data_IF_902418579785
#
_entry.id   IF_902418579785
#
_cell.length_a   1.000
_cell.length_b   1.000
_cell.length_c   1.000
_cell.angle_alpha   90.00
_cell.angle_beta   90.00
_cell.angle_gamma   90.00
#
_symmetry.space_group_name_H-M   'P 1'
#
loop_
_entity.id
_entity.type
_entity.pdbx_description
1 polymer ?
#
# COMPACT_ATOMS: atom_id res chain seq x y z
N UNK A 1 54.17 -29.48 -15.30
CA UNK A 1 54.79 -29.11 -16.35
C UNK A 1 54.13 -30.39 -17.86
N UNK A 2 53.45 -31.53 -17.55
CA UNK A 2 53.30 -32.42 -18.76
C UNK A 2 51.71 -32.28 -19.54
N UNK A 3 50.75 -31.80 -18.42
CA UNK A 3 49.01 -31.22 -19.10
C UNK A 3 49.10 -29.86 -20.01
N UNK A 4 50.03 -28.79 -20.20
CA UNK A 4 49.92 -27.87 -21.60
C UNK A 4 50.81 -28.57 -22.91
N UNK A 5 51.32 -29.62 -22.75
CA UNK A 5 52.02 -30.02 -23.51
C UNK A 5 50.55 -31.08 -24.98
N UNK A 6 49.91 -31.49 -23.79
CA UNK A 6 48.86 -32.24 -24.25
C UNK A 6 47.59 -31.53 -24.95
N UNK A 7 47.45 -30.31 -24.59
CA UNK A 7 46.16 -29.41 -25.11
C UNK A 7 46.88 -28.55 -26.55
N UNK A 8 48.26 -28.96 -27.09
CA UNK A 8 48.33 -28.73 -28.37
C UNK A 8 48.57 -29.72 -29.18
N UNK A 9 48.76 -31.08 -28.48
CA UNK A 9 49.23 -31.82 -29.38
C UNK A 9 47.71 -33.22 -29.64
N UNK A 10 46.54 -32.58 -28.51
CA UNK A 10 45.21 -33.80 -29.14
C UNK A 10 44.66 -32.60 -29.79
N UNK A 11 44.22 -32.12 -31.07
CA UNK A 11 43.03 -31.17 -32.04
C UNK A 11 43.53 -31.30 -33.69
N UNK A 12 43.02 -32.08 -34.08
CA UNK A 12 42.89 -31.34 -35.69
C UNK A 12 42.64 -29.98 -36.08
N UNK A 13 43.03 -29.35 -35.81
CA UNK A 13 43.28 -27.96 -36.41
C UNK A 13 43.96 -28.07 -38.09
N UNK A 14 43.48 -28.02 -39.08
CA UNK A 14 43.89 -27.73 -40.20
C UNK A 14 44.89 -26.77 -39.88
N UNK A 15 46.74 -27.32 -40.99
CA UNK A 15 47.75 -26.77 -41.16
C UNK A 15 47.81 -24.89 -41.24
N UNK A 16 46.29 -24.32 -41.86
CA UNK A 16 46.11 -22.95 -41.62
C UNK A 16 45.52 -22.35 -40.65
N UNK A 17 44.79 -23.33 -40.15
CA UNK A 17 43.87 -22.09 -38.43
C UNK A 17 45.19 -22.48 -37.68
N UNK A 18 46.56 -23.69 -37.50
CA UNK A 18 47.40 -23.26 -36.40
C UNK A 18 48.22 -22.50 -37.20
N UNK A 19 48.53 -21.77 -38.23
CA UNK A 19 49.37 -21.02 -38.80
C UNK A 19 48.68 -19.50 -38.66
N UNK A 20 47.34 -19.38 -38.47
CA UNK A 20 46.20 -17.79 -37.84
C UNK A 20 46.74 -17.69 -36.72
N UNK A 21 46.59 -19.11 -35.86
CA UNK A 21 47.18 -18.96 -34.16
C UNK A 21 47.97 -18.31 -33.69
N UNK A 22 49.14 -19.37 -34.37
CA UNK A 22 50.00 -18.56 -34.38
C UNK A 22 50.96 -17.25 -35.18
N UNK A 23 50.31 -16.78 -35.81
CA UNK A 23 50.72 -15.43 -36.40
C UNK A 23 49.81 -14.11 -35.73
N UNK A 24 48.76 -14.33 -34.73
CA UNK A 24 48.07 -13.90 -33.58
C UNK A 24 48.72 -13.69 -32.53
N UNK A 25 48.80 -14.84 -32.08
CA UNK A 25 50.11 -15.55 -30.92
C UNK A 25 51.29 -13.99 -30.84
N UNK A 26 51.87 -14.10 -31.93
CA UNK A 26 53.37 -13.63 -32.32
C UNK A 26 53.35 -12.21 -32.28
N UNK A 27 52.25 -11.63 -32.50
CA UNK A 27 51.87 -9.76 -32.82
C UNK A 27 51.38 -10.09 -30.94
N UNK A 28 50.40 -10.53 -30.35
CA UNK A 28 50.06 -10.71 -28.85
C UNK A 28 51.33 -10.33 -28.15
N UNK A 29 52.22 -11.43 -28.27
CA UNK A 29 53.41 -11.59 -27.75
C UNK A 29 54.53 -10.27 -27.94
N UNK A 30 54.56 -9.92 -28.86
CA UNK A 30 55.39 -8.74 -30.27
C UNK A 30 54.80 -7.09 -29.22
N UNK A 31 53.84 -7.33 -29.05
CA UNK A 31 52.70 -6.17 -28.36
C UNK A 31 53.13 -6.14 -26.94
N UNK A 32 53.19 -7.25 -26.02
CA UNK A 32 53.15 -7.53 -24.99
C UNK A 32 55.10 -7.18 -24.67
N UNK A 33 55.86 -7.42 -25.44
CA UNK A 33 57.37 -7.42 -25.56
C UNK A 33 57.69 -5.67 -25.69
N UNK A 34 56.71 -5.26 -26.49
CA UNK A 34 57.09 -3.82 -26.58
C UNK A 34 56.73 -3.44 -25.37
N UNK A 35 55.74 -3.60 -24.95
CA UNK A 35 55.17 -3.12 -23.39
C UNK A 35 56.08 -3.04 -22.17
N UNK A 36 56.89 -4.17 -22.21
CA UNK A 36 57.97 -4.34 -21.45
C UNK A 36 59.30 -3.76 -21.77
N UNK A 37 59.41 -3.34 -23.15
CA UNK A 37 60.49 -2.67 -23.45
C UNK A 37 60.63 -1.02 -22.70
N UNK A 38 59.56 -0.88 -23.32
CA UNK A 38 58.48 1.00 -22.97
C UNK A 38 58.59 1.39 -20.89
N UNK A 39 58.37 -0.41 -20.58
CA UNK A 39 58.14 -0.03 -19.34
C UNK A 39 59.05 0.00 -18.70
N UNK A 40 60.76 -0.60 -18.84
CA UNK A 40 61.94 -0.32 -18.66
C UNK A 40 62.31 1.01 -18.91
N UNK A 41 62.30 1.43 -20.41
CA UNK A 41 62.71 2.76 -20.98
C UNK A 41 62.39 3.95 -20.50
N UNK A 42 60.81 4.23 -20.46
CA UNK A 42 59.73 5.47 -19.95
C UNK A 42 59.27 4.98 -19.17
N UNK A 43 59.19 4.40 -17.82
CA UNK A 43 58.08 4.29 -17.23
C UNK A 43 56.97 5.60 -17.13
N UNK A 44 57.17 6.81 -17.23
CA UNK A 44 56.66 7.05 -16.86
C UNK A 44 55.40 7.65 -17.70
N UNK A 45 55.94 7.23 -19.40
CA UNK A 45 55.10 6.97 -20.19
C UNK A 45 54.15 6.03 -20.55
N UNK A 46 54.42 4.59 -20.12
CA UNK A 46 53.80 3.92 -19.61
C UNK A 46 52.39 3.70 -19.06
N UNK A 47 53.35 4.45 -17.81
CA UNK A 47 51.92 4.72 -17.02
C UNK A 47 50.88 5.79 -17.18
N UNK A 48 51.34 6.46 -17.79
CA UNK A 48 50.69 7.90 -18.19
C UNK A 48 49.45 6.94 -19.13
N UNK A 49 49.89 6.14 -20.56
CA UNK A 49 49.12 4.96 -21.13
C UNK A 49 48.43 4.40 -20.20
N UNK A 50 48.24 3.59 -19.31
CA UNK A 50 47.83 2.62 -19.00
C UNK A 50 46.87 3.88 -17.69
N UNK A 51 46.90 4.38 -17.45
CA UNK A 51 46.05 5.74 -16.39
C UNK A 51 45.27 6.17 -17.56
N UNK A 52 45.52 6.80 -19.02
CA UNK A 52 44.30 7.06 -20.14
C UNK A 52 43.40 5.73 -20.08
N UNK A 53 44.35 3.91 -20.79
CA UNK A 53 43.64 3.33 -21.09
C UNK A 53 42.41 2.72 -19.95
N UNK A 54 42.88 2.96 -18.50
CA UNK A 54 42.07 2.79 -17.21
C UNK A 54 41.15 3.71 -17.52
N UNK A 55 41.10 4.67 -17.95
CA UNK A 55 40.26 5.98 -17.73
C UNK A 55 39.06 5.44 -18.94
N UNK A 56 39.41 5.45 -19.85
CA UNK A 56 38.41 4.92 -21.22
C UNK A 56 37.26 3.74 -20.67
N UNK A 57 38.54 2.65 -20.60
CA UNK A 57 38.01 1.56 -19.56
C UNK A 57 37.00 1.78 -18.73
N UNK A 58 37.00 2.45 -17.78
CA UNK A 58 36.46 3.09 -16.84
C UNK A 58 34.28 3.43 -17.58
N UNK A 59 35.24 4.29 -18.40
CA UNK A 59 34.07 4.67 -19.28
C UNK A 59 33.52 4.13 -19.95
N UNK A 60 33.94 2.77 -20.50
CA UNK A 60 32.97 2.01 -21.12
C UNK A 60 32.23 1.32 -20.13
N UNK A 61 32.54 0.97 -18.94
CA UNK A 61 32.08 -0.05 -18.18
C UNK A 61 30.83 1.04 -17.67
N UNK A 62 31.06 2.23 -17.11
CA UNK A 62 30.26 2.78 -17.01
C UNK A 62 28.77 3.11 -17.86
N UNK A 63 29.19 3.39 -19.08
CA UNK A 63 28.21 3.56 -20.36
C UNK A 63 27.62 2.14 -20.19
N UNK A 64 28.14 0.85 -20.19
CA UNK A 64 27.78 -0.75 -20.20
C UNK A 64 26.46 -0.33 -19.09
N UNK A 65 27.25 -0.14 -17.51
CA UNK A 65 26.69 -0.26 -16.58
C UNK A 65 24.64 0.73 -16.68
N UNK A 66 24.85 1.58 -17.41
CA UNK A 66 23.73 2.16 -17.38
C UNK A 66 22.65 1.85 -18.74
N UNK A 67 23.37 1.17 -19.58
CA UNK A 67 22.50 0.30 -20.33
C UNK A 67 21.95 -0.89 -20.43
N UNK A 68 22.66 -1.17 -19.32
CA UNK A 68 22.50 -2.70 -18.38
C UNK A 68 20.94 -2.12 -17.88
N UNK A 69 21.37 -0.86 -17.00
CA UNK A 69 19.68 -0.49 -16.18
C UNK A 69 18.95 -0.18 -16.68
N UNK A 70 18.70 0.50 -17.96
CA UNK A 70 17.78 0.46 -18.70
C UNK A 70 17.23 -0.34 -19.44
N UNK A 71 17.84 -1.52 -20.09
CA UNK A 71 16.81 -2.28 -20.65
C UNK A 71 16.36 -3.41 -19.19
N UNK A 72 17.16 -3.55 -18.30
CA UNK A 72 16.36 -4.09 -17.15
C UNK A 72 15.34 -3.46 -16.92
N UNK A 73 14.80 -2.21 -17.05
CA UNK A 73 13.92 -1.33 -16.65
C UNK A 73 13.14 -1.59 -17.75
N UNK A 74 12.57 -1.75 -18.97
CA UNK A 74 12.57 -1.81 -20.20
C UNK A 74 12.52 -1.29 -21.31
N UNK A 75 13.46 -0.43 -21.15
CA UNK A 75 13.77 0.54 -22.28
C UNK A 75 14.94 -0.11 -23.14
N UNK A 76 14.63 -1.07 -23.94
CA UNK A 76 15.33 -1.83 -24.75
C UNK A 76 15.56 -1.05 -26.16
N UNK A 77 14.30 0.24 -26.51
CA UNK A 77 14.48 0.30 -27.90
C UNK A 77 15.59 1.63 -28.13
N UNK A 78 15.74 2.46 -26.49
CA UNK A 78 16.68 3.65 -26.35
C UNK A 78 17.73 3.14 -26.09
N UNK A 79 18.18 2.32 -25.27
CA UNK A 79 19.30 1.30 -24.94
C UNK A 79 20.04 1.03 -26.81
N UNK A 80 18.87 0.51 -27.19
CA UNK A 80 19.76 0.26 -28.97
C UNK A 80 20.17 1.45 -29.35
N UNK A 81 18.88 2.84 -29.60
CA UNK A 81 19.68 3.81 -29.91
C UNK A 81 20.67 4.20 -29.64
N UNK A 82 21.09 4.48 -28.35
CA UNK A 82 21.96 5.05 -27.62
C UNK A 82 23.44 4.62 -28.30
N UNK A 83 23.49 2.85 -28.11
CA UNK A 83 24.33 2.04 -28.84
C UNK A 83 24.58 2.19 -30.41
N UNK A 84 23.78 2.68 -30.90
CA UNK A 84 23.87 2.98 -32.39
C UNK A 84 24.67 4.19 -32.57
N UNK A 85 24.33 5.07 -31.72
CA UNK A 85 25.20 6.65 -31.66
C UNK A 85 26.32 6.23 -31.17
N UNK A 86 26.57 5.80 -30.27
CA UNK A 86 27.75 5.19 -29.63
C UNK A 86 28.85 4.59 -30.78
N UNK A 87 28.40 3.62 -31.74
CA UNK A 87 29.07 2.86 -32.77
C UNK A 87 29.42 3.63 -33.82
N UNK A 88 28.44 4.97 -33.86
CA UNK A 88 28.50 6.06 -35.26
C UNK A 88 30.05 6.76 -34.76
N UNK A 89 30.55 6.69 -33.65
CA UNK A 89 31.87 7.20 -33.45
C UNK A 89 31.70 9.02 -33.59
N UNK A 90 30.45 9.91 -33.50
CA UNK A 90 30.28 11.27 -34.02
C UNK A 90 29.81 12.36 -32.48
N UNK A 91 30.34 11.41 -31.40
CA UNK A 91 29.63 11.94 -30.40
C UNK A 91 31.12 13.08 -29.93
N UNK A 92 30.42 14.52 -30.36
CA UNK A 92 30.85 15.60 -29.99
C UNK A 92 30.78 15.73 -28.12
N UNK A 93 31.76 16.32 -27.76
CA UNK A 93 31.35 16.50 -25.99
C UNK A 93 30.13 17.44 -25.55
N UNK A 94 29.56 18.18 -26.72
CA UNK A 94 28.41 19.30 -26.56
C UNK A 94 26.92 17.86 -26.46
N UNK A 95 27.06 16.99 -27.91
CA UNK A 95 25.90 15.54 -27.53
C UNK A 95 25.88 15.23 -26.28
N UNK A 96 27.18 14.73 -25.70
CA UNK A 96 27.16 13.83 -24.57
C UNK A 96 26.22 14.74 -23.31
N UNK A 97 26.31 15.54 -23.42
CA UNK A 97 25.78 16.59 -21.89
C UNK A 97 24.39 17.04 -22.33
N UNK A 98 24.08 17.03 -23.62
CA UNK A 98 22.57 16.97 -23.92
C UNK A 98 21.90 15.49 -23.78
N UNK A 99 22.65 14.76 -24.40
CA UNK A 99 22.37 13.45 -24.01
C UNK A 99 22.16 13.24 -22.55
N UNK A 100 22.74 13.27 -21.58
CA UNK A 100 22.89 13.16 -19.89
C UNK A 100 21.62 14.12 -19.57
N UNK A 101 21.68 14.95 -20.09
CA UNK A 101 20.24 15.89 -19.59
C UNK A 101 19.07 15.07 -20.04
N UNK A 102 18.89 14.32 -21.17
CA UNK A 102 17.51 13.76 -21.62
C UNK A 102 17.56 12.55 -20.91
N UNK A 103 18.97 11.90 -20.56
CA UNK A 103 18.60 10.51 -19.83
C UNK A 103 18.02 10.70 -18.61
N UNK A 104 18.72 11.75 -18.37
CA UNK A 104 18.29 12.18 -16.22
C UNK A 104 16.77 12.89 -16.67
N UNK A 105 16.07 13.28 -17.44
CA UNK A 105 14.71 14.37 -17.65
C UNK A 105 13.86 12.75 -17.23
N UNK A 106 14.47 11.62 -18.81
CA UNK A 106 13.28 10.51 -18.83
C UNK A 106 13.77 9.37 -17.09
N UNK A 107 14.77 9.50 -17.19
CA UNK A 107 14.94 8.92 -15.76
C UNK A 107 13.90 8.67 -14.59
N UNK A 108 14.12 10.44 -14.16
CA UNK A 108 13.19 11.37 -13.43
C UNK A 108 11.76 10.88 -14.21
N UNK A 109 11.25 10.99 -14.54
CA UNK A 109 9.84 10.57 -15.13
C UNK A 109 9.30 9.33 -15.20
N UNK A 110 10.51 8.11 -15.75
CA UNK A 110 9.70 6.80 -15.05
C UNK A 110 10.39 6.77 -13.54
N UNK A 111 11.11 7.35 -13.00
CA UNK A 111 11.48 7.07 -11.21
C UNK A 111 9.78 7.65 -10.40
N UNK A 112 9.06 8.90 -11.14
CA UNK A 112 7.70 9.00 -10.69
C UNK A 112 6.36 8.04 -11.20
N UNK A 113 6.69 7.74 -12.47
CA UNK A 113 5.31 6.76 -12.73
C UNK A 113 5.98 5.60 -12.23
N UNK A 114 7.18 4.81 -11.64
CA UNK A 114 7.87 3.63 -10.45
C UNK A 114 7.08 3.86 -9.32
N UNK A 115 7.35 5.23 -8.86
CA UNK A 115 6.43 5.63 -7.60
C UNK A 115 5.18 5.63 -7.07
N UNK A 116 4.31 5.92 -8.25
CA UNK A 116 3.12 6.29 -8.01
C UNK A 116 2.20 4.59 -9.01
N UNK A 117 3.34 3.65 -9.54
CA UNK A 117 2.56 2.03 -9.54
C UNK A 117 2.91 1.54 -8.02
N UNK A 118 4.10 2.07 -7.43
CA UNK A 118 4.09 1.03 -6.34
C UNK A 118 3.85 1.72 -4.70
N UNK A 119 3.35 3.14 -4.86
CA UNK A 119 2.85 3.69 -4.40
C UNK A 119 1.50 3.12 -3.28
N UNK A 120 0.47 1.88 -3.94
CA UNK A 120 -0.61 0.96 -3.51
C UNK A 120 -0.08 0.16 -2.73
N UNK A 121 1.39 -0.63 -2.94
CA UNK A 121 1.91 -1.41 -2.05
C UNK A 121 2.30 -1.29 -1.04
N UNK A 122 2.97 0.07 -0.93
CA UNK A 122 3.29 0.77 -0.09
C UNK A 122 2.15 1.97 1.33
N UNK A 123 1.26 1.41 0.77
CA UNK A 123 -0.23 1.89 1.44
C UNK A 123 -0.33 0.72 2.20
N UNK A 124 -0.55 -0.45 1.86
CA UNK A 124 -0.45 -2.07 2.76
C UNK A 124 0.43 -2.13 3.38
N UNK A 125 1.74 -2.37 3.16
CA UNK A 125 2.88 -1.96 4.23
C UNK A 125 2.41 -1.18 5.48
N UNK A 126 2.62 -0.31 5.12
CA UNK A 126 2.14 1.11 6.20
C UNK A 126 0.66 0.69 7.15
N UNK A 127 0.35 0.11 6.66
CA UNK A 127 -1.17 -0.06 7.10
C UNK A 127 -0.80 -1.84 8.07
N UNK A 128 -0.34 -2.83 7.57
CA UNK A 128 0.15 -3.42 8.36
C UNK A 128 1.35 -3.10 8.99
N UNK A 129 1.99 -2.45 9.25
CA UNK A 129 3.05 -2.19 10.35
C UNK A 129 2.15 -1.29 11.46
N UNK A 130 1.23 -0.41 10.78
CA UNK A 130 0.07 0.07 11.96
C UNK A 130 -0.55 -1.47 13.02
N UNK A 131 -0.74 -2.56 12.12
CA UNK A 131 -1.90 -3.77 12.61
C UNK A 131 -0.77 -4.21 14.00
N UNK A 132 0.58 -4.12 13.32
CA UNK A 132 1.50 -4.99 14.20
C UNK A 132 1.86 -4.36 15.11
N UNK A 133 1.91 -2.62 15.06
CA UNK A 133 2.01 -1.76 16.76
C UNK A 133 0.90 -1.67 17.17
N UNK A 134 -0.23 -1.36 16.90
CA UNK A 134 -1.51 -1.54 17.52
C UNK A 134 -1.89 -2.80 18.20
N UNK A 135 -1.34 -3.74 17.71
CA UNK A 135 -1.22 -5.23 18.78
C UNK A 135 -0.29 -5.69 19.64
N UNK A 136 1.07 -5.03 19.30
CA UNK A 136 2.14 -4.55 20.44
C UNK A 136 1.48 -4.12 21.55
N UNK A 137 0.96 -2.84 21.17
CA UNK A 137 0.41 -1.93 22.55
C UNK A 137 -0.49 -2.20 23.16
N UNK A 138 -1.70 -3.00 22.35
CA UNK A 138 -2.82 -3.43 22.99
C UNK A 138 -2.22 -4.71 24.24
N UNK A 139 -1.47 -5.48 23.61
CA UNK A 139 -1.12 -6.84 24.55
C UNK A 139 -0.39 -6.57 25.49
N UNK A 140 0.31 -5.18 25.37
CA UNK A 140 1.78 -5.28 26.10
C UNK A 140 0.70 -4.09 27.41
N UNK A 141 0.13 -3.60 26.79
CA UNK A 141 -1.40 -3.13 28.25
C UNK A 141 -2.41 -4.37 29.05
N UNK A 142 -2.73 -5.05 27.89
CA UNK A 142 -3.28 -6.29 28.60
C UNK A 142 -2.44 -7.25 29.29
N UNK A 143 -1.01 -7.18 29.34
CA UNK A 143 -0.21 -7.78 29.71
C UNK A 143 -0.28 -7.43 31.65
N UNK A 144 -0.38 -6.05 32.22
CA UNK A 144 -0.33 -5.36 33.19
C UNK A 144 -1.85 -5.04 33.70
N UNK A 145 -2.56 -4.62 32.49
CA UNK A 145 -3.86 -3.97 33.09
C UNK A 145 -4.76 -4.47 32.54
N UNK A 146 -5.91 -4.05 33.11
CA UNK A 146 -7.65 -4.79 32.68
C UNK A 146 -7.57 -3.85 31.12
N UNK A 147 -8.03 -4.09 29.82
CA UNK A 147 -8.31 -3.76 28.94
C UNK A 147 -9.34 -2.69 28.71
N UNK A 148 -10.27 -3.03 29.42
CA UNK A 148 -12.35 -2.36 29.10
C UNK A 148 -11.62 -0.96 28.72
N UNK A 149 -11.17 -0.46 29.28
CA UNK A 149 -11.25 1.33 29.08
C UNK A 149 -10.37 1.70 28.05
N UNK A 150 -9.51 0.91 27.54
CA UNK A 150 -8.71 1.25 26.47
C UNK A 150 -8.86 0.36 24.87
N UNK A 151 -9.82 -0.45 25.16
CA UNK A 151 -10.14 -0.99 24.26
C UNK A 151 -11.43 -0.15 23.71
N UNK A 152 -12.32 1.27 24.83
CA UNK A 152 -13.41 2.17 24.32
C UNK A 152 -12.35 3.06 23.76
N UNK A 153 -11.11 3.24 24.50
CA UNK A 153 -10.18 4.66 23.87
C UNK A 153 -9.99 4.19 22.32
N UNK A 154 -8.93 3.44 22.09
CA UNK A 154 -8.94 2.96 20.61
C UNK A 154 -9.36 2.83 20.01
N UNK A 155 -11.00 2.56 20.14
CA UNK A 155 -12.28 2.10 19.32
C UNK A 155 -12.51 3.77 18.68
N UNK A 156 -12.38 4.42 19.72
CA UNK A 156 -12.78 5.83 19.69
C UNK A 156 -12.12 6.11 18.80
N UNK A 157 -11.07 6.30 18.47
CA UNK A 157 -9.16 6.79 17.85
C UNK A 157 -9.96 6.29 16.77
N UNK A 158 -9.51 5.05 16.64
CA UNK A 158 -9.71 4.21 15.45
C UNK A 158 -10.67 4.49 14.37
N UNK A 159 -11.68 4.46 14.66
CA UNK A 159 -13.71 5.09 14.36
C UNK A 159 -13.11 6.51 13.81
N UNK A 160 -13.05 7.48 14.83
CA UNK A 160 -12.50 8.60 14.70
C UNK A 160 -11.74 8.71 13.36
N UNK A 161 -10.15 8.39 13.22
CA UNK A 161 -9.65 8.43 12.16
C UNK A 161 -9.74 7.95 11.20
N UNK A 162 -10.56 6.74 10.93
CA UNK A 162 -11.60 6.54 9.64
C UNK A 162 -12.20 7.59 8.92
N UNK A 163 -13.01 7.92 10.11
CA UNK A 163 -13.96 9.29 9.33
C UNK A 163 -13.83 10.15 8.90
N UNK A 164 -12.33 10.74 9.31
CA UNK A 164 -11.54 11.77 9.34
C UNK A 164 -11.11 11.57 7.77
N UNK A 165 -10.26 10.07 7.51
CA UNK A 165 -9.62 10.41 6.32
C UNK A 165 -10.50 10.06 5.69
N UNK A 166 -11.74 9.48 5.48
CA UNK A 166 -12.97 9.57 4.64
C UNK A 166 -13.65 10.61 4.22
N UNK A 167 -13.24 11.65 4.68
CA UNK A 167 -13.87 13.03 4.91
C UNK A 167 -14.01 14.09 3.21
N UNK A 168 -12.96 13.53 2.40
CA UNK A 168 -12.90 13.93 1.39
C UNK A 168 -13.05 14.04 0.41
N UNK A 169 -13.27 15.54 -0.25
CA UNK A 169 -14.28 15.70 -1.24
C UNK A 169 -13.47 15.52 -2.87
N UNK A 170 -11.85 15.55 -2.33
CA UNK A 170 -10.90 15.52 -3.48
C UNK A 170 -10.17 14.44 -4.36
N UNK A 171 -11.69 13.40 -4.01
CA UNK A 171 -11.18 11.81 -4.95
C UNK A 171 -11.22 12.07 -6.63
N UNK A 172 -12.30 13.37 -6.61
CA UNK A 172 -12.67 13.46 -8.51
C UNK A 172 -12.29 14.51 -8.84
N UNK A 173 -11.43 15.52 -8.35
CA UNK A 173 -10.24 16.77 -9.16
C UNK A 173 -8.97 16.24 -9.77
N UNK A 174 -9.00 16.42 -10.84
CA UNK A 174 -7.58 16.00 -11.47
C UNK A 174 -6.42 16.89 -11.25
N UNK A 175 -5.79 15.39 -10.34
CA UNK A 175 -4.51 16.02 -9.86
C UNK A 175 -3.63 16.62 -10.46
N UNK A 176 -3.84 18.02 -10.84
CA UNK A 176 -2.41 18.55 -11.42
C UNK A 176 -1.13 18.81 -11.46
N UNK A 177 -0.85 17.71 -9.81
CA UNK A 177 0.76 17.53 -9.78
C UNK A 177 1.20 16.02 -9.30
N UNK A 178 2.32 16.17 -9.47
CA UNK A 178 2.44 14.60 -9.59
C UNK A 178 2.43 14.08 -7.85
N UNK A 179 2.94 14.76 -7.10
CA UNK A 179 3.08 14.68 -5.80
C UNK A 179 1.84 14.70 -4.75
N UNK A 180 0.54 15.24 -5.60
CA UNK A 180 -1.17 15.39 -5.16
C UNK A 180 -1.32 14.27 -5.85
N UNK A 181 -0.86 13.32 -6.85
CA UNK A 181 -1.21 12.30 -7.85
C UNK A 181 -0.43 10.70 -6.79
N UNK A 182 0.12 11.13 -6.49
CA UNK A 182 0.38 9.81 -5.10
C UNK A 182 0.18 10.48 -4.12
N UNK A 183 0.05 10.97 -3.17
CA UNK A 183 -0.65 11.33 -1.88
C UNK A 183 -2.34 10.88 -2.21
N UNK A 184 -3.04 11.35 -3.44
CA UNK A 184 -4.84 10.56 -3.43
C UNK A 184 -4.39 9.13 -3.54
N UNK A 185 -4.04 8.87 -4.46
CA UNK A 185 -4.16 7.30 -4.86
C UNK A 185 -3.25 6.15 -3.44
N UNK A 186 -1.87 6.75 -2.76
CA UNK A 186 -1.07 6.36 -1.13
C UNK A 186 -2.89 6.18 -0.10
N UNK A 187 -3.62 7.74 -0.05
CA UNK A 187 -4.49 7.83 0.58
C UNK A 187 -5.84 6.98 0.62
N UNK A 188 -6.37 6.89 -1.09
CA UNK A 188 -7.12 5.84 -1.23
C UNK A 188 -7.16 4.39 -0.88
N UNK A 189 -5.79 3.81 -1.00
CA UNK A 189 -5.20 2.32 -0.91
C UNK A 189 -5.03 2.05 0.89
N UNK A 190 -4.48 2.91 1.27
CA UNK A 190 -3.93 3.21 2.89
C UNK A 190 -6.13 3.07 3.46
N UNK A 191 -6.70 3.97 3.03
CA UNK A 191 -7.88 3.70 3.61
C UNK A 191 -8.55 2.55 3.78
N UNK A 192 -8.79 1.95 2.13
CA UNK A 192 -9.17 0.24 2.19
C UNK A 192 -8.60 -0.43 3.02
N UNK A 193 -7.20 -0.05 3.13
CA UNK A 193 -6.20 -0.83 3.66
C UNK A 193 -6.57 -1.49 5.36
N UNK A 194 -6.46 0.14 5.95
CA UNK A 194 -6.78 0.53 7.37
C UNK A 194 -8.01 0.18 7.26
N UNK A 195 -9.53 -0.16 6.62
CA UNK A 195 -10.11 -0.09 7.45
C UNK A 195 -9.99 -1.91 7.35
N UNK A 196 -9.04 -3.20 6.99
CA UNK A 196 -8.65 -4.14 6.59
C UNK A 196 -8.41 -4.63 8.06
N UNK A 197 -7.50 -3.51 8.59
CA UNK A 197 -6.99 -3.75 9.74
C UNK A 197 -7.45 -3.74 10.93
N UNK A 198 -8.43 -2.80 10.50
CA UNK A 198 -9.82 -2.71 11.85
C UNK A 198 -10.22 -3.85 12.43
N UNK A 199 -10.78 -4.53 10.94
CA UNK A 199 -11.29 -5.51 10.86
C UNK A 199 -10.76 -6.91 11.60
N UNK A 200 -9.13 -7.28 11.30
CA UNK A 200 -8.29 -7.97 11.72
C UNK A 200 -7.85 -7.85 13.38
N UNK A 201 -7.27 -6.83 13.52
CA UNK A 201 -7.51 -6.08 14.82
C UNK A 201 -8.33 -6.72 15.87
N UNK A 202 -9.83 -6.09 15.74
CA UNK A 202 -11.11 -6.58 16.02
C UNK A 202 -10.93 -8.25 16.44
N UNK A 203 -10.56 -8.77 15.24
CA UNK A 203 -10.62 -10.21 15.78
C UNK A 203 -9.91 -10.87 16.33
N UNK A 204 -8.53 -10.38 16.12
CA UNK A 204 -7.45 -10.98 16.90
C UNK A 204 -7.24 -10.65 18.44
N UNK A 205 -7.51 -9.14 18.84
CA UNK A 205 -7.54 -8.64 19.94
C UNK A 205 -7.35 -9.95 21.19
N UNK A 206 -8.48 -10.80 21.03
CA UNK A 206 -8.57 -11.41 22.16
C UNK A 206 -8.13 -13.28 21.81
N UNK A 207 -7.10 -12.99 21.05
CA UNK A 207 -6.42 -14.28 20.51
C UNK A 207 -5.10 -14.74 21.71
N UNK A 208 -5.09 -15.87 22.26
CA UNK A 208 -4.08 -16.27 23.63
C UNK A 208 -3.05 -16.69 22.56
N UNK A 209 -2.84 -16.52 21.50
CA UNK A 209 -1.57 -16.93 20.57
C UNK A 209 -1.37 -16.48 19.17
N UNK A 210 -0.76 -15.68 19.28
CA UNK A 210 -0.16 -14.87 18.04
C UNK A 210 1.25 -15.41 17.40
N UNK A 211 1.34 -16.34 16.20
CA UNK A 211 2.92 -16.70 15.82
C UNK A 211 3.74 -15.62 15.54
N UNK A 212 2.97 -14.57 15.64
CA UNK A 212 4.33 -13.55 14.86
C UNK A 212 4.15 -12.45 16.37
N UNK A 213 4.04 -12.77 17.52
CA UNK A 213 4.03 -12.00 19.12
C UNK A 213 5.12 -12.93 19.65
N UNK A 214 6.08 -12.14 20.52
CA UNK A 214 7.17 -12.98 21.40
C UNK A 214 5.91 -13.57 22.39
N UNK A 215 6.81 -14.64 22.83
CA UNK A 215 5.66 -15.38 24.02
C UNK A 215 5.30 -14.61 25.18
N UNK A 216 5.88 -13.53 25.73
CA UNK A 216 6.11 -12.72 26.53
C UNK A 216 4.64 -11.94 26.74
N UNK A 217 4.41 -12.07 25.09
CA UNK A 217 2.97 -10.88 24.83
C UNK A 217 1.71 -11.88 24.65
N UNK A 218 1.98 -12.98 24.39
CA UNK A 218 0.88 -14.34 24.04
C UNK A 218 0.10 -14.57 25.69
N UNK A 219 -0.28 -13.67 26.15
CA UNK A 219 -0.77 -13.78 27.55
C UNK A 219 -2.06 -13.65 27.73
N UNK A 220 -3.06 -14.15 28.48
CA UNK A 220 -4.34 -13.99 28.16
C UNK A 220 -4.60 -12.60 29.02
N UNK A 221 -6.11 -11.91 27.99
CA UNK A 221 -6.37 -10.93 28.41
C UNK A 221 -7.81 -10.25 29.16
N UNK A 222 -7.22 -10.00 30.02
CA UNK A 222 -8.11 -9.33 31.66
C UNK A 222 -9.25 -8.34 30.81
N UNK A 223 -10.74 -8.38 30.92
CA UNK A 223 -11.60 -7.39 30.81
C UNK A 223 -13.04 -7.65 31.41
N UNK A 224 -12.96 -6.79 32.46
CA UNK A 224 -13.90 -6.75 33.68
C UNK A 224 -14.63 -5.27 33.55
N UNK A 225 -15.95 -5.21 33.48
CA UNK A 225 -16.28 -4.10 33.39
C UNK A 225 -17.75 -4.06 34.78
N UNK A 226 -17.77 -3.05 35.20
CA UNK A 226 -18.63 -3.20 36.54
C UNK A 226 -18.65 -5.11 37.55
N UNK A 227 -17.92 -5.36 37.37
CA UNK A 227 -17.51 -6.86 38.37
C UNK A 227 -17.78 -8.25 37.23
N UNK A 228 -18.23 -7.56 35.64
CA UNK A 228 -18.58 -8.49 34.82
C UNK A 228 -17.71 -8.48 33.32
N UNK A 229 -17.00 -10.16 33.89
CA UNK A 229 -16.33 -10.27 32.95
C UNK A 229 -16.29 -10.51 31.27
N UNK A 230 -16.16 -9.25 30.22
CA UNK A 230 -16.11 -9.28 29.28
C UNK A 230 -15.67 -10.10 28.15
N UNK A 231 -14.43 -11.21 28.66
CA UNK A 231 -14.06 -12.11 28.26
C UNK A 231 -14.98 -13.46 27.83
N UNK A 232 -15.55 -13.27 28.43
CA UNK A 232 -16.69 -14.67 28.63
C UNK A 232 -17.32 -14.96 27.19
N UNK A 233 -17.43 -15.90 26.65
CA UNK A 233 -17.80 -16.28 25.51
C UNK A 233 -19.18 -16.81 25.63
N UNK A 234 -19.79 -16.94 24.12
CA UNK A 234 -21.40 -17.83 24.34
C UNK A 234 -22.22 -17.03 25.33
N UNK A 235 -23.64 -17.80 25.32
CA UNK A 235 -24.80 -17.19 25.98
C UNK A 235 -25.30 -18.18 27.26
N UNK A 236 -24.41 -17.31 28.51
CA UNK A 236 -24.67 -17.42 29.46
C UNK A 236 -25.87 -16.79 29.88
N UNK A 237 -27.00 -17.50 30.55
CA UNK A 237 -27.92 -16.96 31.23
C UNK A 237 -27.60 -15.55 32.13
N UNK A 238 -26.45 -15.97 33.04
CA UNK A 238 -26.17 -15.21 34.13
C UNK A 238 -25.77 -13.55 33.63
N UNK A 239 -25.38 -13.46 32.80
CA UNK A 239 -25.10 -11.91 32.06
C UNK A 239 -25.52 -11.75 30.45
N UNK A 240 -26.87 -12.21 30.24
CA UNK A 240 -27.76 -12.01 29.26
C UNK A 240 -28.29 -10.49 29.42
N UNK A 241 -28.59 -9.57 30.33
CA UNK A 241 -29.00 -8.60 30.25
C UNK A 241 -27.69 -7.12 29.89
N UNK A 242 -26.41 -7.37 30.44
CA UNK A 242 -25.41 -6.57 29.79
C UNK A 242 -25.23 -7.02 28.09
N UNK A 243 -25.45 -8.15 27.82
CA UNK A 243 -25.26 -8.50 26.32
C UNK A 243 -26.39 -8.06 25.59
N UNK A 244 -27.77 -7.91 25.61
CA UNK A 244 -29.01 -7.00 25.43
C UNK A 244 -28.57 -5.38 25.49
N UNK A 245 -27.97 -4.88 26.72
CA UNK A 245 -27.98 -3.47 26.35
C UNK A 245 -26.80 -3.28 25.51
N UNK A 246 -25.47 -3.69 25.78
CA UNK A 246 -24.30 -3.08 24.46
C UNK A 246 -25.15 -3.20 23.62
N UNK A 247 -25.76 -4.80 23.09
CA UNK A 247 -26.77 -4.97 21.09
C UNK A 247 -27.64 -3.83 21.38
N UNK A 248 -28.64 -3.77 22.29
CA UNK A 248 -29.45 -2.20 22.19
C UNK A 248 -29.07 -1.21 21.84
N UNK A 249 -28.04 -0.16 22.60
CA UNK A 249 -27.46 0.78 22.13
C UNK A 249 -26.80 0.94 20.98
N UNK A 250 -26.37 -0.28 20.34
CA UNK A 250 -25.38 -0.21 19.18
C UNK A 250 -26.32 -0.19 18.01
N UNK A 251 -27.43 -1.12 18.44
CA UNK A 251 -28.50 -0.99 17.34
C UNK A 251 -29.43 0.48 17.04
N UNK A 252 -30.03 0.76 18.16
CA UNK A 252 -30.66 2.27 18.51
C UNK A 252 -29.82 3.59 18.14
N UNK A 253 -28.44 3.45 18.06
CA UNK A 253 -27.25 4.31 17.58
C UNK A 253 -27.55 4.57 15.95
N UNK A 254 -27.44 2.92 15.08
CA UNK A 254 -27.43 3.34 14.24
C UNK A 254 -29.04 3.56 13.54
N UNK A 255 -30.37 3.45 13.99
CA UNK A 255 -31.13 3.48 13.89
C UNK A 255 -31.28 5.20 13.87
N UNK A 256 -30.89 5.61 14.45
CA UNK A 256 -30.61 7.04 14.71
C UNK A 256 -30.01 7.98 13.65
N UNK A 257 -28.95 7.49 13.41
CA UNK A 257 -27.65 7.76 12.57
C UNK A 257 -28.31 7.59 10.86
N UNK A 258 -29.56 6.16 10.62
CA UNK A 258 -30.32 6.28 9.57
C UNK A 258 -30.98 7.44 9.63
N UNK A 259 -31.67 7.42 10.37
CA UNK A 259 -33.03 8.62 10.66
C UNK A 259 -32.68 10.40 10.39
N UNK A 260 -31.56 10.17 10.66
CA UNK A 260 -30.80 11.54 10.66
C UNK A 260 -30.33 11.73 9.39
N UNK A 261 -30.06 10.51 8.42
CA UNK A 261 -29.32 10.59 7.09
C UNK A 261 -31.11 10.69 6.05
N UNK A 262 -31.61 10.46 6.29
CA UNK A 262 -33.20 10.25 5.32
C UNK A 262 -33.53 11.72 5.86
N UNK A 263 -33.64 12.53 6.82
CA UNK A 263 -33.80 13.62 6.88
C UNK A 263 -33.05 14.79 6.46
N UNK A 264 -31.93 14.56 5.94
CA UNK A 264 -30.65 15.05 5.47
C UNK A 264 -31.11 15.04 4.31
N UNK A 265 -30.98 13.81 3.59
CA UNK A 265 -31.17 13.76 2.14
C UNK A 265 -33.08 14.05 1.87
N UNK A 266 -33.85 14.56 2.32
CA UNK A 266 -35.06 14.85 2.44
C UNK A 266 -34.87 16.77 2.48
N UNK A 267 -34.27 17.25 3.28
CA UNK A 267 -34.08 18.72 3.19
C UNK A 267 -33.60 18.88 2.00
N UNK A 268 -32.10 18.15 1.77
CA UNK A 268 -31.68 18.72 0.59
C UNK A 268 -32.51 18.35 -1.31
N UNK A 269 -33.41 17.16 -0.89
CA UNK A 269 -34.27 17.41 -2.03
C UNK A 269 -35.60 17.98 -2.07
N UNK A 270 -36.08 18.62 -0.92
CA UNK A 270 -37.01 19.85 -0.58
C UNK A 270 -36.40 20.82 -1.69
N UNK A 271 -35.13 21.66 -1.13
CA UNK A 271 -34.79 22.77 -1.83
C UNK A 271 -34.90 22.40 -3.37
N UNK A 272 -34.49 21.48 -3.92
CA UNK A 272 -34.57 21.30 -5.63
C UNK A 272 -35.87 21.11 -6.05
N UNK A 273 -37.11 20.62 -5.30
CA UNK A 273 -38.05 20.56 -6.11
C UNK A 273 -38.91 21.45 -5.86
N UNK A 274 -39.22 21.96 -7.63
CA UNK A 274 -40.24 23.11 -7.91
C UNK A 274 -42.09 22.98 -6.96
N UNK A 275 -42.17 22.86 -6.58
CA UNK A 275 -43.64 22.06 -6.48
C UNK A 275 -44.43 23.41 -5.48
N UNK A 276 -45.55 24.08 -5.57
CA UNK A 276 -46.04 25.44 -5.06
C UNK A 276 -46.36 24.51 -3.74
N UNK A 277 -47.21 23.60 -3.51
CA UNK A 277 -47.42 23.02 -2.52
C UNK A 277 -46.52 22.58 -1.61
N UNK A 278 -46.40 23.06 -0.44
CA UNK A 278 -45.69 22.54 0.60
C UNK A 278 -45.87 21.33 1.35
N UNK A 279 -46.62 20.74 1.50
CA UNK A 279 -47.06 19.50 1.87
C UNK A 279 -46.91 18.31 0.85
N UNK A 280 -47.37 18.84 -0.62
CA UNK A 280 -46.42 17.93 -1.65
C UNK A 280 -44.92 17.91 -2.06
N UNK A 281 -44.86 19.35 -1.90
CA UNK A 281 -43.51 18.98 -1.42
C UNK A 281 -42.66 18.09 -0.86
N UNK A 282 -42.97 18.02 0.44
CA UNK A 282 -42.25 17.19 1.48
C UNK A 282 -42.54 16.08 1.25
N UNK A 283 -43.13 15.41 0.74
CA UNK A 283 -43.93 14.20 0.47
C UNK A 283 -43.17 13.94 -0.57
N UNK A 284 -42.91 14.25 -1.60
CA UNK A 284 -42.02 14.37 -2.32
C UNK A 284 -40.65 14.26 -2.04
N UNK A 285 -39.85 15.16 -1.51
CA UNK A 285 -38.08 14.94 -1.26
C UNK A 285 -38.11 13.73 -0.01
N UNK A 286 -39.39 13.20 0.73
CA UNK A 286 -39.29 12.30 1.66
C UNK A 286 -39.71 10.65 0.87
N UNK A 287 -40.22 10.92 -0.19
CA UNK A 287 -39.72 9.97 -0.99
C UNK A 287 -38.98 9.45 -1.70
N UNK A 288 -38.20 10.49 -2.12
CA UNK A 288 -36.65 10.66 -2.92
C UNK A 288 -36.07 10.23 -2.27
N UNK A 289 -35.48 10.57 -0.85
CA UNK A 289 -35.33 10.87 0.64
C UNK A 289 -34.79 9.01 0.52
N UNK A 290 -36.25 8.08 0.64
CA UNK A 290 -36.26 7.05 1.05
C UNK A 290 -36.26 5.83 0.39
N UNK A 291 -36.29 6.15 -1.08
CA UNK A 291 -36.12 5.25 -2.63
C UNK A 291 -34.41 5.88 -2.55
N UNK A 292 -33.74 6.40 -2.08
CA UNK A 292 -32.79 6.22 -2.14
C UNK A 292 -31.88 5.89 -0.62
N UNK A 293 -32.23 5.90 0.26
CA UNK A 293 -31.75 5.32 1.46
C UNK A 293 -32.32 3.59 1.47
N UNK A 294 -33.12 3.37 0.96
CA UNK A 294 -33.82 1.63 1.25
C UNK A 294 -32.45 0.92 0.68
N UNK A 295 -32.17 0.95 -0.26
CA UNK A 295 -30.84 -0.27 -0.33
C UNK A 295 -30.29 -0.10 0.85
N UNK A 296 -29.98 0.68 1.01
CA UNK A 296 -28.34 1.44 2.07
C UNK A 296 -28.94 0.69 3.43
N UNK A 297 -30.59 0.94 3.90
CA UNK A 297 -31.15 0.30 5.04
C UNK A 297 -30.85 -0.84 4.91
N UNK A 298 -31.64 -1.56 3.72
CA UNK A 298 -31.68 -3.00 3.55
C UNK A 298 -29.69 -3.98 3.57
N UNK A 299 -28.84 -3.28 3.31
CA UNK A 299 -27.62 -3.49 3.55
C UNK A 299 -27.32 -3.54 4.77
N UNK A 300 -27.27 -2.06 5.45
CA UNK A 300 -27.13 -2.19 6.77
C UNK A 300 -27.63 -3.17 7.25
N UNK A 301 -29.47 -3.70 7.53
CA UNK A 301 -29.77 -4.94 8.51
C UNK A 301 -28.80 -6.28 8.20
N UNK A 302 -28.78 -6.22 7.01
CA UNK A 302 -28.10 -7.21 6.29
C UNK A 302 -26.36 -7.58 7.16
N UNK A 303 -25.60 -6.61 6.99
CA UNK A 303 -24.56 -6.53 7.35
C UNK A 303 -24.76 -6.65 8.93
N UNK A 304 -25.10 -5.64 9.61
CA UNK A 304 -25.36 -5.88 10.93
C UNK A 304 -25.92 -7.16 12.21
N UNK A 305 -26.87 -7.80 11.14
CA UNK A 305 -27.63 -9.15 11.52
C UNK A 305 -26.43 -10.25 11.22
N UNK A 306 -25.46 -10.55 10.28
CA UNK A 306 -24.33 -11.04 9.98
C UNK A 306 -23.44 -10.81 11.27
N UNK A 307 -22.92 -9.37 11.09
CA UNK A 307 -22.19 -9.18 12.15
C UNK A 307 -22.46 -9.27 13.42
N UNK A 308 -23.65 -9.15 14.19
CA UNK A 308 -24.15 -9.83 15.29
C UNK A 308 -24.28 -10.72 15.13
N UNK A 309 -24.43 -11.78 14.41
CA UNK A 309 -24.30 -13.45 14.22
C UNK A 309 -22.89 -13.99 14.63
N UNK A 310 -22.17 -13.63 14.29
CA UNK A 310 -21.16 -13.66 13.96
C UNK A 310 -20.48 -13.45 15.31
N UNK A 311 -20.44 -11.90 15.82
CA UNK A 311 -20.02 -11.37 17.32
C UNK A 311 -20.77 -12.32 18.38
N UNK A 312 -22.42 -12.96 18.40
CA UNK A 312 -22.82 -13.38 19.67
C UNK A 312 -21.55 -14.65 20.04
N UNK A 313 -20.84 -15.05 19.03
CA UNK A 313 -20.15 -16.24 19.63
C UNK A 313 -18.38 -15.80 19.56
N UNK A 314 -18.15 -14.21 19.83
CA UNK A 314 -17.21 -13.78 20.32
C UNK A 314 -17.35 -13.40 21.58
N UNK A 315 -16.42 -13.17 22.07
CA UNK A 315 -16.11 -11.98 23.42
C UNK A 315 -16.64 -10.78 23.04
N UNK A 316 -17.56 -10.45 24.98
CA UNK A 316 -18.64 -9.50 24.36
C UNK A 316 -17.79 -8.08 24.74
N UNK A 317 -16.44 -8.37 24.72
CA UNK A 317 -15.56 -7.10 24.82
C UNK A 317 -15.42 -6.61 23.64
N UNK A 318 -15.67 -7.26 22.28
CA UNK A 318 -15.74 -7.11 21.19
C UNK A 318 -17.28 -6.81 20.63
N UNK A 319 -18.50 -7.04 21.39
CA UNK A 319 -19.68 -6.22 21.63
C UNK A 319 -19.76 -5.04 21.68
N UNK A 320 -19.27 -4.84 22.97
CA UNK A 320 -18.49 -3.33 23.69
C UNK A 320 -17.78 -2.32 22.39
N UNK A 321 -17.19 -3.04 21.75
CA UNK A 321 -16.40 -1.91 20.68
C UNK A 321 -16.86 -1.71 19.33
N UNK A 322 -18.09 -2.50 18.87
CA UNK A 322 -18.96 -2.61 18.68
C UNK A 322 -20.01 -1.11 18.42
N UNK A 323 -20.48 -1.29 19.83
CA UNK A 323 -21.20 -0.27 20.45
C UNK A 323 -20.71 0.83 20.71
N UNK A 324 -19.34 0.88 21.05
CA UNK A 324 -18.92 2.27 20.97
C UNK A 324 -18.47 2.94 19.43
N UNK A 325 -18.29 1.74 18.92
CA UNK A 325 -17.79 2.03 17.08
C UNK A 325 -19.40 2.92 16.91
N UNK A 326 -20.73 2.37 16.75
CA UNK A 326 -22.24 3.12 16.60
C UNK A 326 -21.79 4.37 17.11
N UNK A 327 -21.81 4.38 18.01
CA UNK A 327 -22.13 5.53 19.11
C UNK A 327 -21.10 6.71 18.64
N UNK A 328 -19.74 6.18 18.78
CA UNK A 328 -18.43 7.68 18.06
C UNK A 328 -18.58 7.74 16.41
N UNK A 329 -19.24 6.93 15.70
CA UNK A 329 -19.96 7.49 14.30
C UNK A 329 -21.36 8.26 14.58
N UNK A 330 -22.48 7.96 15.59
CA UNK A 330 -23.61 8.79 15.31
C UNK A 330 -22.70 10.33 16.35
N UNK A 331 -21.63 9.83 17.07
CA UNK A 331 -21.18 11.66 17.46
C UNK A 331 -20.52 12.47 16.35
N UNK A 332 -19.67 11.91 15.42
CA UNK A 332 -19.12 12.09 14.20
C UNK A 332 -20.37 12.92 13.28
N UNK A 333 -21.25 11.93 13.15
CA UNK A 333 -22.39 12.39 12.25
C UNK A 333 -23.13 13.85 12.66
N UNK A 334 -23.08 14.23 14.10
CA UNK A 334 -23.63 15.20 14.75
C UNK A 334 -22.86 15.94 14.53
N UNK A 335 -21.44 16.11 14.47
CA UNK A 335 -20.35 17.25 14.76
C UNK A 335 -20.00 17.66 13.23
N UNK A 336 -20.54 16.81 11.91
CA UNK A 336 -19.64 17.16 10.92
C UNK A 336 -21.26 16.45 10.08
N UNK A 337 -22.37 17.24 10.02
CA UNK A 337 -23.50 16.83 9.06
C UNK A 337 -23.86 16.66 7.69
N UNK A 338 -22.27 17.01 7.25
CA UNK A 338 -22.29 16.65 5.43
C UNK A 338 -21.50 15.77 5.18
N UNK A 339 -21.39 14.47 6.51
CA UNK A 339 -20.99 13.43 5.84
C UNK A 339 -22.61 12.66 5.62
N UNK A 340 -23.56 13.07 6.15
CA UNK A 340 -24.94 12.26 5.85
C UNK A 340 -25.38 12.28 4.41
N UNK A 341 -24.86 13.49 3.51
CA UNK A 341 -25.55 13.53 2.43
C UNK A 341 -24.80 13.51 1.12
N UNK A 342 -23.41 12.91 1.28
CA UNK A 342 -22.41 12.76 0.84
C UNK A 342 -22.51 11.18 0.24
N UNK A 343 -22.41 10.75 -0.77
CA UNK A 343 -22.59 9.34 -2.11
C UNK A 343 -21.63 8.93 -1.35
N UNK A 344 -21.53 7.58 -0.24
CA UNK A 344 -20.38 6.71 0.39
C UNK A 344 -19.96 6.15 -0.71
N UNK A 345 -18.37 6.51 -0.74
CA UNK A 345 -17.63 5.33 -1.98
C UNK A 345 -18.04 4.22 -1.62
N UNK A 346 -18.22 3.19 -2.44
CA UNK A 346 -18.17 1.55 -1.93
C UNK A 346 -16.98 1.05 -1.06
N UNK A 347 -17.28 1.19 0.23
CA UNK A 347 -16.23 1.04 0.70
C UNK A 347 -15.73 -0.85 1.21
N UNK A 348 -14.62 -0.96 1.20
CA UNK A 348 -13.73 -1.94 0.74
C UNK A 348 -14.49 -3.37 1.42
N UNK A 349 -15.07 -3.36 2.56
CA UNK A 349 -15.91 -3.91 2.88
C UNK A 349 -17.31 -4.39 2.49
N UNK A 350 -18.07 -3.29 1.91
CA UNK A 350 -19.12 -3.07 1.26
C UNK A 350 -18.85 -3.91 -0.19
N UNK A 351 -17.81 -3.38 -0.91
CA UNK A 351 -17.71 -3.93 -2.11
C UNK A 351 -17.53 -5.96 -1.85
N UNK A 352 -17.10 -5.91 -1.03
CA UNK A 352 -16.97 -7.64 -0.47
C UNK A 352 -17.97 -8.15 -0.23
N UNK A 353 -19.14 -7.72 0.72
CA UNK A 353 -20.22 -8.35 1.00
C UNK A 353 -20.78 -8.07 0.21
N UNK A 354 -21.45 -7.14 -0.40
CA UNK A 354 -22.18 -6.74 -2.01
C UNK A 354 -21.71 -8.21 -3.22
N UNK A 355 -20.79 -8.38 -3.25
CA UNK A 355 -19.80 -9.75 -4.58
C UNK A 355 -20.72 -10.81 -3.34
N UNK A 356 -20.58 -11.07 -2.21
CA UNK A 356 -20.75 -12.23 -1.52
C UNK A 356 -22.11 -12.47 -1.27
N UNK A 357 -22.78 -11.74 -1.38
CA UNK A 357 -24.48 -11.61 -1.10
C UNK A 357 -25.13 -10.98 -2.46
N UNK A 358 -24.65 -10.95 -3.10
CA UNK A 358 -25.04 -9.98 -4.83
C UNK A 358 -26.04 -9.34 -4.14
N UNK A 359 -26.03 -8.26 -3.67
CA UNK A 359 -26.36 -7.05 -2.86
C UNK A 359 -26.06 -5.96 -3.78
#
# INVERSE_FOLDING_TARGET
MSKISDLFTNNNWSPQTKDRVFKVLRWFVAIIGLLVVISILSPTALNILLNILRVISIGIVSIFFVLGILVVIGLRKEATRILDILLEGSLSFIDVVEFLKILYHRFLEMLKEFLIYITPILAYITAGVIYILLLVIYKTIGRSYDVTLFTILITIILVASVALLNRNKNQDEPATTYTKRVAIIYKRYFIDSFEIVLLLFFLTIDSTRLFFLPDSLNVKILSKFDGYDLMTRAFTTTHLNWTINIVTVAIVSEIIRYSMRITALAKRYYASILEPRRIVRIKIAVRMAFGNAKDDIVRFITFTTVLFSVFLIFPRLKLLSLAVTSLTNLAIDLLIPERLVISRGKDLINRVINKIFKL
#
